data_IF_681027360339
#
_entry.id   IF_681027360339
#
_cell.length_a   1.000
_cell.length_b   1.000
_cell.length_c   1.000
_cell.angle_alpha   90.00
_cell.angle_beta   90.00
_cell.angle_gamma   90.00
#
_symmetry.space_group_name_H-M   'P 1'
#
loop_
_entity.id
_entity.type
_entity.pdbx_description
1 polymer ?
#
# COMPACT_ATOMS: atom_id res chain seq x y z
N UNK A 1 17.24 -12.28 -8.65
CA UNK A 1 17.49 -11.42 -10.31
C UNK A 1 18.48 -11.06 -9.40
N UNK A 2 19.78 -10.81 -10.48
CA UNK A 2 21.01 -10.03 -9.94
C UNK A 2 20.97 -8.71 -9.10
N UNK A 3 21.69 -8.15 -8.30
CA UNK A 3 21.90 -6.85 -8.09
C UNK A 3 22.16 -5.91 -9.32
N UNK A 4 20.75 -4.64 -9.30
CA UNK A 4 21.02 -3.75 -10.27
C UNK A 4 20.03 -3.53 -11.79
N UNK A 5 19.54 -5.20 -11.95
CA UNK A 5 18.69 -5.42 -12.97
C UNK A 5 17.68 -4.97 -12.49
N UNK A 6 16.73 -4.32 -13.23
CA UNK A 6 14.66 -4.52 -13.38
C UNK A 6 14.32 -5.87 -13.09
N UNK A 7 13.32 -5.74 -11.99
CA UNK A 7 12.71 -6.71 -11.68
C UNK A 7 11.21 -6.05 -11.52
N UNK A 8 10.35 -6.93 -11.18
CA UNK A 8 8.91 -6.75 -10.65
C UNK A 8 8.76 -7.84 -9.49
N UNK A 9 7.70 -7.45 -8.75
CA UNK A 9 7.56 -7.82 -7.28
C UNK A 9 5.82 -7.58 -7.24
N UNK A 10 5.41 -8.30 -6.60
CA UNK A 10 3.88 -7.98 -5.74
C UNK A 10 3.81 -7.99 -4.84
N UNK A 11 2.73 -7.68 -4.46
CA UNK A 11 2.36 -7.62 -2.38
C UNK A 11 0.93 -8.10 -2.62
N UNK A 12 0.85 -9.03 -1.53
CA UNK A 12 -1.28 -8.64 -1.49
C UNK A 12 -1.17 -7.56 -0.85
N UNK A 13 -2.65 -7.24 -1.10
CA UNK A 13 -2.98 -5.84 -1.19
C UNK A 13 -3.60 -5.47 0.36
N UNK A 14 -3.80 -6.47 1.30
CA UNK A 14 -3.87 -6.93 2.49
C UNK A 14 -3.12 -6.95 3.61
N UNK A 15 -1.94 -7.15 2.72
CA UNK A 15 -0.72 -7.13 3.64
C UNK A 15 -0.08 -5.71 3.83
N UNK A 16 -0.79 -4.75 2.85
CA UNK A 16 -0.07 -3.50 2.63
C UNK A 16 -0.85 -2.77 3.67
N UNK A 17 0.17 -1.81 4.29
CA UNK A 17 -0.93 -1.00 5.67
C UNK A 17 -0.91 0.59 4.62
N UNK A 18 -1.90 1.78 5.18
CA UNK A 18 -2.12 2.13 5.05
C UNK A 18 -2.46 3.88 5.86
N UNK A 19 -1.78 4.76 5.52
CA UNK A 19 -1.49 5.78 6.86
C UNK A 19 -1.30 7.32 6.40
N UNK A 20 -1.70 8.29 7.13
CA UNK A 20 -1.14 9.28 6.95
C UNK A 20 0.16 9.76 7.51
N UNK A 21 0.75 10.89 6.88
CA UNK A 21 2.23 10.76 6.95
C UNK A 21 2.54 11.68 8.87
N UNK A 22 1.62 11.57 9.44
CA UNK A 22 1.44 11.70 10.14
C UNK A 22 1.33 10.61 12.03
N UNK A 23 1.50 9.57 11.35
CA UNK A 23 0.92 8.10 12.21
C UNK A 23 2.58 7.20 12.52
N UNK A 24 2.11 6.70 13.20
CA UNK A 24 3.45 6.37 13.94
C UNK A 24 4.39 5.27 12.94
N UNK A 25 5.29 5.89 13.70
CA UNK A 25 6.59 4.88 12.85
C UNK A 25 6.33 3.70 12.56
N UNK A 26 6.51 2.98 11.11
CA UNK A 26 6.15 1.24 11.03
C UNK A 26 7.27 0.84 11.84
N UNK A 27 7.69 -0.52 12.02
CA UNK A 27 8.56 -1.03 12.39
C UNK A 27 9.79 -0.83 11.46
N UNK A 28 10.94 -0.99 12.46
CA UNK A 28 12.32 -1.05 11.64
C UNK A 28 12.03 -1.94 10.06
N UNK A 29 12.88 -1.45 9.47
CA UNK A 29 13.14 -2.03 7.87
C UNK A 29 11.96 -2.07 7.23
N UNK A 30 10.51 -1.94 7.14
CA UNK A 30 9.39 -1.72 6.47
C UNK A 30 9.78 -1.47 4.97
N UNK A 31 9.53 -1.74 4.06
CA UNK A 31 9.10 -1.02 2.47
C UNK A 31 8.51 -0.16 2.86
N UNK A 32 8.28 0.81 2.17
CA UNK A 32 7.41 2.25 2.23
C UNK A 32 7.55 2.52 0.68
N UNK A 33 6.19 3.28 0.60
CA UNK A 33 5.83 4.24 -1.04
C UNK A 33 5.08 5.13 -0.08
N UNK A 34 4.95 6.17 -1.13
CA UNK A 34 4.13 7.50 -1.04
C UNK A 34 2.79 7.40 -2.10
N UNK A 35 1.83 8.17 -1.68
CA UNK A 35 0.73 8.38 -3.15
C UNK A 35 -0.10 9.14 -2.42
N UNK A 36 -1.00 9.06 -3.17
CA UNK A 36 -2.15 9.61 -3.05
C UNK A 36 -3.73 8.84 -3.32
N UNK A 37 -4.69 9.13 -2.88
CA UNK A 37 -5.97 8.04 -1.98
C UNK A 37 -6.67 8.55 -3.44
N UNK A 38 -6.86 8.11 -4.98
CA UNK A 38 -7.30 8.31 -5.99
C UNK A 38 -8.87 7.92 -5.78
N UNK A 39 -9.28 6.71 -5.17
CA UNK A 39 -10.53 5.89 -5.17
C UNK A 39 -10.89 5.54 -3.27
N UNK A 40 -11.94 5.57 -2.84
CA UNK A 40 -12.18 4.28 -1.89
C UNK A 40 -13.90 3.42 -2.48
N UNK A 41 -13.65 2.62 -2.19
CA UNK A 41 -15.05 1.56 -1.80
C UNK A 41 -15.03 0.53 -0.71
N UNK A 42 -16.19 1.15 -0.12
CA UNK A 42 -16.54 0.02 1.13
C UNK A 42 -17.34 -1.25 0.77
N UNK A 43 -16.51 -2.05 1.35
CA UNK A 43 -17.18 -3.39 1.36
C UNK A 43 -17.75 -4.24 2.68
N UNK A 44 -18.77 -3.90 2.71
CA UNK A 44 -18.97 -4.48 4.11
C UNK A 44 -17.54 -4.14 5.51
N UNK A 45 -17.15 -5.16 6.04
CA UNK A 45 -15.96 -5.59 6.88
C UNK A 45 -14.77 -4.30 6.39
N UNK A 46 -14.73 -4.59 5.29
CA UNK A 46 -13.63 -3.90 4.46
C UNK A 46 -13.75 -2.41 3.90
N UNK A 47 -12.81 -2.04 3.58
CA UNK A 47 -12.49 -0.53 2.75
C UNK A 47 -11.45 -0.95 1.67
N UNK A 48 -11.71 -1.16 0.16
CA UNK A 48 -10.56 -0.96 -0.67
C UNK A 48 -10.16 0.63 -0.68
N UNK A 49 -8.97 0.67 -0.94
CA UNK A 49 -8.41 1.94 -0.71
C UNK A 49 -7.21 1.66 -2.56
N UNK A 50 -7.87 2.25 -3.70
CA UNK A 50 -6.94 3.11 -4.69
C UNK A 50 -5.87 3.80 -4.38
N UNK A 51 -4.66 3.68 -4.52
CA UNK A 51 -3.68 5.00 -4.31
C UNK A 51 -2.84 5.06 -5.35
N UNK A 52 -3.18 6.19 -6.02
CA UNK A 52 -2.28 6.82 -7.14
C UNK A 52 -0.46 6.67 -6.85
N UNK A 53 -0.13 7.02 -7.49
CA UNK A 53 1.77 6.83 -7.64
C UNK A 53 2.35 7.28 -8.77
N UNK A 54 2.44 7.70 -9.27
CA UNK A 54 3.49 7.98 -10.36
C UNK A 54 2.85 7.39 -12.15
N UNK A 55 1.59 7.93 -11.90
CA UNK A 55 0.49 7.01 -12.83
C UNK A 55 -0.02 5.44 -12.69
N UNK A 56 0.90 5.26 -11.48
CA UNK A 56 0.39 3.79 -10.95
C UNK A 56 -0.75 3.76 -10.25
N UNK A 57 -1.23 2.65 -9.84
CA UNK A 57 -2.92 2.35 -9.27
C UNK A 57 -2.06 1.24 -8.42
N UNK A 58 -2.09 1.52 -7.10
CA UNK A 58 -1.95 0.21 -5.61
C UNK A 58 -3.31 0.19 -5.29
N UNK A 59 -3.40 -1.04 -5.18
CA UNK A 59 -4.72 -1.31 -4.66
C UNK A 59 -4.53 -1.78 -3.38
N UNK A 60 -5.14 -1.67 -1.75
CA UNK A 60 -4.91 -1.75 -0.70
C UNK A 60 -6.11 -2.24 0.23
N UNK A 61 -6.17 -3.04 0.93
CA UNK A 61 -7.78 -3.50 1.60
C UNK A 61 -7.35 -3.45 3.00
N UNK A 62 -8.04 -2.32 3.43
CA UNK A 62 -8.06 -1.80 5.17
C UNK A 62 -9.20 -2.38 5.64
N UNK A 63 -9.11 -3.08 6.86
CA UNK A 63 -10.31 -3.71 7.69
C UNK A 63 -11.27 -2.30 8.24
N UNK A 64 -12.52 -2.36 8.73
CA UNK A 64 -13.10 -1.57 8.84
C UNK A 64 -13.23 -1.00 10.66
N UNK A 65 -12.01 -0.83 11.03
CA UNK A 65 -11.80 -1.34 12.93
C UNK A 65 -12.36 -0.05 13.38
N UNK A 66 -13.11 1.10 13.01
CA UNK A 66 -13.47 2.18 13.61
C UNK A 66 -12.85 3.35 13.38
N UNK A 67 -11.65 2.99 12.72
CA UNK A 67 -10.35 4.01 12.71
C UNK A 67 -11.32 5.30 11.33
N UNK A 68 -10.06 6.71 11.53
CA UNK A 68 -10.75 7.58 10.94
C UNK A 68 -10.31 7.47 8.88
N UNK A 69 -11.02 7.29 8.43
CA UNK A 69 -11.81 7.30 6.83
C UNK A 69 -10.49 8.18 6.49
N UNK A 70 -9.35 7.99 5.36
CA UNK A 70 -8.62 8.58 4.34
C UNK A 70 -10.37 8.76 2.97
N UNK A 71 -9.89 9.83 2.83
CA UNK A 71 -10.88 11.06 1.45
C UNK A 71 -9.96 10.54 0.10
N UNK A 72 -10.55 10.81 -0.52
CA UNK A 72 -9.77 11.45 -2.18
C UNK A 72 -9.14 12.18 -1.76
N UNK A 73 -8.07 12.36 -2.76
CA UNK A 73 -6.97 13.38 -2.99
C UNK A 73 -6.15 13.29 -1.45
N UNK A 74 -6.41 12.51 -0.11
CA UNK A 74 -5.32 12.54 1.00
C UNK A 74 -4.01 11.84 0.62
N UNK A 75 -2.93 12.60 0.65
CA UNK A 75 -1.78 11.78 0.62
C UNK A 75 -1.41 10.99 1.77
N UNK A 76 -1.40 9.64 1.36
CA UNK A 76 -0.72 8.50 2.13
C UNK A 76 0.51 7.71 2.12
N UNK A 77 1.19 7.40 3.05
CA UNK A 77 1.91 6.23 3.11
C UNK A 77 1.49 5.09 3.07
N UNK A 78 2.11 3.97 2.55
CA UNK A 78 2.46 2.80 2.13
C UNK A 78 3.35 1.49 2.91
N UNK A 79 2.80 0.90 3.69
CA UNK A 79 3.91 0.08 4.13
C UNK A 79 3.47 -1.53 4.51
N UNK A 80 4.45 -2.14 4.41
CA UNK A 80 4.64 -3.29 4.31
C UNK A 80 6.21 -4.28 4.75
N UNK A 81 6.20 -5.34 5.02
CA UNK A 81 7.22 -5.86 5.40
C UNK A 81 7.70 -6.73 4.35
N UNK A 82 9.41 -6.91 4.50
CA UNK A 82 9.75 -7.62 3.37
C UNK A 82 9.52 -8.66 3.01
N UNK A 83 9.04 -9.51 3.85
CA UNK A 83 8.64 -10.60 4.05
C UNK A 83 7.13 -11.39 2.95
N UNK A 84 6.68 -10.30 3.05
CA UNK A 84 5.40 -10.02 2.19
C UNK A 84 5.67 -9.69 0.96
N UNK A 85 6.61 -9.41 0.38
CA UNK A 85 7.12 -9.37 -1.14
C UNK A 85 7.60 -10.82 -2.03
N UNK A 86 6.65 -10.70 -3.06
CA UNK A 86 6.70 -11.78 -3.80
C UNK A 86 7.72 -11.16 -5.02
N UNK A 87 8.57 -11.96 -5.92
CA UNK A 87 9.51 -11.27 -6.59
C UNK A 87 8.50 -12.28 -7.76
N UNK A 88 8.34 -11.68 -8.57
CA UNK A 88 7.95 -11.93 -10.34
C UNK A 88 8.57 -11.93 -11.48
N UNK A 89 9.06 -12.74 -12.08
CA UNK A 89 9.45 -13.63 -12.82
C UNK A 89 9.06 -12.67 -14.25
N UNK A 90 10.34 -12.12 -14.94
CA UNK A 90 10.06 -10.84 -15.60
C UNK A 90 9.84 -12.19 -16.81
N UNK A 91 8.17 -11.81 -17.49
CA UNK A 91 8.06 -12.60 -18.96
C UNK A 91 9.03 -11.63 -19.84
#
# INVERSE_FOLDING_TARGET
VPAGAKASCAVRPERIRISTGSAKPDPAGANMLTGQVSKRIFAGNNSTYFVDRDGQTLKVIVQNTGAERLAEGQPVVLSWSPDSTVLIAAA
#
